data_IF_772995696045
#
_entry.id   IF_772995696045
#
_cell.length_a   1.000
_cell.length_b   1.000
_cell.length_c   1.000
_cell.angle_alpha   90.00
_cell.angle_beta   90.00
_cell.angle_gamma   90.00
#
_symmetry.space_group_name_H-M   'P 1'
#
loop_
_entity.id
_entity.type
_entity.pdbx_description
1 polymer ?
#
# COMPACT_ATOMS: atom_id res chain seq x y z
N UNK A 1 0.67 -1.74 -13.07
CA UNK A 1 1.65 -1.26 -12.46
C UNK A 1 0.43 -0.86 -11.11
N UNK A 2 0.86 -0.86 -9.74
CA UNK A 2 0.18 -0.08 -8.96
C UNK A 2 0.76 0.08 -7.72
N UNK A 3 0.75 1.73 -7.08
CA UNK A 3 1.44 1.85 -6.26
C UNK A 3 0.48 3.14 -5.32
N UNK A 4 0.95 1.98 -3.81
CA UNK A 4 0.44 3.21 -2.82
C UNK A 4 0.80 3.92 -1.78
N UNK A 5 0.51 5.28 -1.36
CA UNK A 5 0.71 5.84 -0.71
C UNK A 5 -0.03 6.15 1.23
N UNK A 6 0.66 5.46 2.15
CA UNK A 6 -0.23 4.96 3.38
C UNK A 6 -0.17 5.73 4.23
N UNK A 7 -0.56 6.13 5.64
CA UNK A 7 -0.34 6.49 6.71
C UNK A 7 -0.18 5.23 7.28
N UNK A 8 0.65 5.56 9.21
CA UNK A 8 0.92 4.18 10.27
C UNK A 8 -0.21 3.90 10.30
N UNK A 9 -1.81 4.50 10.55
CA UNK A 9 -2.88 4.09 10.70
C UNK A 9 -3.41 3.21 9.75
N UNK A 10 -3.28 3.40 8.66
CA UNK A 10 -3.59 2.10 7.46
C UNK A 10 -4.55 3.32 6.35
N UNK A 11 -4.44 4.81 6.72
CA UNK A 11 -5.51 5.69 5.92
C UNK A 11 -4.20 5.39 4.64
N UNK A 12 -5.88 5.87 3.43
CA UNK A 12 -4.38 6.07 2.06
C UNK A 12 -4.45 7.49 1.82
N UNK A 13 -3.20 7.89 0.84
CA UNK A 13 -3.56 9.17 0.64
C UNK A 13 -2.64 9.45 -0.39
N UNK A 14 -2.51 8.69 -1.52
CA UNK A 14 -2.34 7.84 -2.63
C UNK A 14 -2.71 6.80 -3.26
N UNK A 15 -3.37 6.35 -4.18
CA UNK A 15 -3.38 5.35 -5.08
C UNK A 15 -2.89 5.73 -6.47
N UNK A 16 -2.13 5.24 -7.26
CA UNK A 16 -1.63 5.15 -8.73
C UNK A 16 -1.91 3.85 -9.26
N UNK A 17 -2.60 3.67 -10.36
CA UNK A 17 -2.76 2.28 -10.72
C UNK A 17 -2.76 2.38 -12.17
N UNK A 18 -1.58 1.51 -13.37
CA UNK A 18 -1.55 1.77 -14.48
C UNK A 18 -1.94 0.26 -14.75
N UNK A 19 -3.20 -0.41 -15.76
CA UNK A 19 -3.28 -1.18 -16.07
C UNK A 19 -2.12 -1.36 -17.68
N UNK A 20 -1.01 -1.76 -17.55
CA UNK A 20 0.20 -1.78 -18.75
C UNK A 20 -0.31 -3.14 -19.55
N UNK A 21 -0.90 -3.91 -19.10
CA UNK A 21 -2.11 -5.18 -19.89
C UNK A 21 -3.34 -5.33 -19.80
N UNK A 22 -3.64 -6.25 -18.91
CA UNK A 22 -4.92 -6.31 -18.60
C UNK A 22 -5.50 -5.23 -17.47
N UNK A 23 -6.54 -5.08 -17.59
CA UNK A 23 -7.65 -3.97 -16.75
C UNK A 23 -8.13 -5.30 -15.60
N UNK A 24 -7.64 -4.42 -14.41
CA UNK A 24 -8.43 -4.77 -13.07
C UNK A 24 -9.77 -4.71 -12.61
N UNK A 25 -10.06 -5.46 -11.96
CA UNK A 25 -11.82 -5.53 -11.49
C UNK A 25 -11.44 -4.56 -9.87
N UNK A 26 -12.41 -4.40 -9.57
CA UNK A 26 -12.55 -3.30 -8.30
C UNK A 26 -12.37 -4.18 -7.30
N UNK A 27 -12.90 -5.88 -7.64
CA UNK A 27 -12.15 -6.56 -6.15
C UNK A 27 -10.54 -6.77 -6.78
N UNK A 28 -10.31 -7.30 -7.27
CA UNK A 28 -8.76 -7.10 -7.58
C UNK A 28 -7.86 -5.89 -7.23
N UNK A 29 -8.59 -4.49 -7.73
CA UNK A 29 -8.34 -3.62 -6.63
C UNK A 29 -8.02 -3.56 -5.04
N UNK A 30 -9.23 -3.50 -4.65
CA UNK A 30 -9.32 -3.90 -3.05
C UNK A 30 -8.40 -5.06 -2.54
N UNK A 31 -7.72 -6.25 -3.45
CA UNK A 31 -7.06 -7.50 -2.82
C UNK A 31 -5.77 -6.59 -2.85
N UNK A 32 -4.90 -5.62 -4.10
CA UNK A 32 -3.68 -4.92 -4.00
C UNK A 32 -4.07 -4.27 -2.79
N UNK A 33 -5.05 -3.59 -2.51
CA UNK A 33 -4.88 -2.45 -1.46
C UNK A 33 -4.93 -2.86 -0.11
N UNK A 34 -5.65 -3.70 -0.20
CA UNK A 34 -5.10 -4.88 1.75
C UNK A 34 -3.67 -5.22 1.54
N UNK A 35 -2.79 -5.93 0.27
CA UNK A 35 -1.69 -6.03 0.42
C UNK A 35 -0.55 -5.02 0.52
N UNK A 36 -1.18 -4.02 0.12
CA UNK A 36 -0.59 -2.74 0.14
C UNK A 36 -0.28 -2.25 1.75
N UNK A 37 -1.62 -2.22 2.34
CA UNK A 37 -1.87 -2.07 3.84
C UNK A 37 -0.35 -3.09 4.95
N UNK A 38 -1.34 -4.42 4.77
CA UNK A 38 -0.13 -4.93 5.35
C UNK A 38 1.61 -5.13 5.15
N UNK A 39 1.79 -4.47 4.30
CA UNK A 39 3.08 -3.90 3.68
C UNK A 39 3.35 -2.92 3.98
N UNK A 40 2.84 -1.82 4.33
CA UNK A 40 2.89 -0.29 4.88
C UNK A 40 3.11 -0.63 6.38
N UNK A 41 2.00 -1.66 6.83
CA UNK A 41 2.39 -1.73 8.42
C UNK A 41 3.56 -1.97 8.89
N UNK A 42 4.11 -2.82 8.61
CA UNK A 42 5.31 -3.68 8.44
C UNK A 42 6.36 -2.95 8.42
N UNK A 43 6.65 -2.47 6.97
CA UNK A 43 7.48 -0.93 6.86
C UNK A 43 7.89 -0.17 7.59
N UNK A 44 6.51 0.07 8.21
CA UNK A 44 6.22 1.84 9.59
C UNK A 44 6.69 1.21 10.63
N UNK A 45 5.98 -0.33 10.90
CA UNK A 45 7.20 -0.69 12.16
C UNK A 45 8.62 -0.72 12.00
N UNK A 46 9.06 -1.08 11.05
CA UNK A 46 10.59 -1.24 11.19
C UNK A 46 11.48 0.37 10.76
N UNK A 47 10.77 1.22 10.60
CA UNK A 47 11.15 2.28 10.80
C UNK A 47 11.30 3.44 11.56
N UNK A 48 10.03 2.80 12.91
CA UNK A 48 9.73 3.12 13.92
C UNK A 48 10.98 2.75 14.91
N UNK A 49 11.40 1.25 14.86
CA UNK A 49 12.24 0.30 15.30
C UNK A 49 13.89 1.65 15.43
N UNK A 50 14.17 1.57 14.10
CA UNK A 50 15.23 2.75 13.59
C UNK A 50 15.29 3.75 13.92
N UNK A 51 14.13 4.28 13.99
CA UNK A 51 14.29 6.16 14.41
C UNK A 51 14.18 6.60 15.98
N UNK A 52 14.06 5.28 16.89
CA UNK A 52 13.71 5.64 18.11
C UNK A 52 15.31 5.13 18.60
N UNK A 53 16.06 4.22 17.88
CA UNK A 53 17.39 4.59 18.44
C UNK A 53 18.13 5.59 18.34
#
# INVERSE_FOLDING_TARGET
>A
DMNFVMTDNGEIIEVQGTAEGKVFTLEQLNEMAKFAQSGVLQLTALQKQVLSA
#
